data_IF_563474500971
#
_entry.id   IF_563474500971
#
_cell.length_a   1.000
_cell.length_b   1.000
_cell.length_c   1.000
_cell.angle_alpha   90.00
_cell.angle_beta   90.00
_cell.angle_gamma   90.00
#
_symmetry.space_group_name_H-M   'P 1'
#
loop_
_entity.id
_entity.type
_entity.pdbx_description
1 polymer ?
#
# COMPACT_ATOMS: atom_id res chain seq x y z
N UNK A 1 13.02 2.47 22.56
CA UNK A 1 12.64 3.96 21.72
C UNK A 1 11.56 4.54 22.57
N UNK A 2 12.48 5.77 22.94
CA UNK A 2 11.71 6.75 23.77
C UNK A 2 9.94 7.37 22.82
N UNK A 3 9.19 7.56 23.45
CA UNK A 3 8.32 7.74 23.03
C UNK A 3 8.60 9.09 21.89
N UNK A 4 8.99 10.13 22.03
CA UNK A 4 9.63 11.14 21.51
C UNK A 4 10.43 10.68 20.55
N UNK A 5 10.74 9.61 20.54
CA UNK A 5 11.88 8.94 19.17
C UNK A 5 11.01 8.49 17.74
N UNK A 6 9.63 8.02 18.30
CA UNK A 6 8.58 7.37 17.57
C UNK A 6 7.75 9.05 16.93
N UNK A 7 7.34 9.68 17.82
CA UNK A 7 6.65 10.87 17.29
C UNK A 7 7.48 11.21 16.22
N UNK A 8 9.07 11.78 16.26
CA UNK A 8 9.88 12.58 15.56
C UNK A 8 9.73 11.72 14.24
N UNK A 9 9.90 10.31 14.22
CA UNK A 9 10.29 9.60 13.26
C UNK A 9 8.64 9.00 12.30
N UNK A 10 7.51 9.29 12.67
CA UNK A 10 6.33 9.65 12.37
C UNK A 10 5.94 10.98 11.25
N UNK A 11 6.68 12.00 12.26
CA UNK A 11 6.55 13.58 11.65
C UNK A 11 7.57 13.15 10.12
N UNK A 12 8.73 12.72 10.50
CA UNK A 12 9.32 12.91 9.39
C UNK A 12 9.05 11.48 7.92
N UNK A 13 8.26 10.99 8.35
CA UNK A 13 7.35 9.77 7.17
C UNK A 13 6.26 10.94 6.68
N UNK A 14 5.86 11.67 7.67
CA UNK A 14 4.52 12.57 7.04
C UNK A 14 5.16 13.41 5.99
N UNK A 15 6.20 14.37 6.62
CA UNK A 15 7.10 14.95 5.85
C UNK A 15 7.65 14.69 4.68
N UNK A 16 8.10 13.53 4.29
CA UNK A 16 8.79 12.73 2.93
C UNK A 16 7.29 12.67 1.95
N UNK A 17 6.09 12.42 2.46
CA UNK A 17 4.77 11.78 1.71
C UNK A 17 4.54 13.73 1.33
N UNK A 18 4.24 14.28 2.08
CA UNK A 18 4.45 15.90 1.94
C UNK A 18 4.69 16.11 0.43
N UNK A 19 6.26 16.10 0.93
CA UNK A 19 7.43 16.46 -0.28
C UNK A 19 7.20 16.00 -1.28
N UNK A 20 7.22 14.42 -1.58
CA UNK A 20 6.87 13.66 -2.59
C UNK A 20 6.14 14.00 -3.43
N UNK A 21 4.79 14.23 -2.72
CA UNK A 21 2.95 14.78 -3.14
C UNK A 21 3.35 15.89 -4.01
N UNK A 22 4.06 17.32 -3.15
CA UNK A 22 4.44 18.33 -3.97
C UNK A 22 5.52 18.42 -5.35
N UNK A 23 6.40 16.92 -5.01
CA UNK A 23 7.53 17.61 -5.98
C UNK A 23 6.65 16.82 -7.41
N UNK A 24 6.33 15.83 -7.31
CA UNK A 24 5.20 15.41 -8.82
C UNK A 24 4.95 16.37 -9.55
N UNK A 25 3.86 17.37 -8.73
CA UNK A 25 3.47 18.54 -9.84
C UNK A 25 4.57 19.93 -9.61
N UNK A 26 5.49 20.20 -8.92
CA UNK A 26 6.28 21.01 -9.30
C UNK A 26 7.53 21.03 -9.52
N UNK A 27 8.65 20.11 -8.43
CA UNK A 27 10.13 19.75 -9.18
C UNK A 27 10.00 18.24 -9.56
N UNK A 28 10.40 17.52 -10.19
CA UNK A 28 10.73 16.57 -10.72
C UNK A 28 12.11 15.78 -9.68
N UNK A 29 12.56 16.80 -9.69
CA UNK A 29 13.96 16.11 -8.42
C UNK A 29 13.84 15.35 -7.28
N UNK A 30 13.02 15.83 -6.90
CA UNK A 30 12.22 15.47 -6.06
C UNK A 30 12.04 14.11 -5.73
N UNK A 31 11.17 14.12 -6.51
CA UNK A 31 10.78 12.22 -7.48
C UNK A 31 11.59 11.58 -7.67
N UNK A 32 12.97 11.96 -8.38
CA UNK A 32 13.66 11.09 -9.30
C UNK A 32 14.55 10.96 -7.96
N UNK A 33 14.83 11.65 -6.88
CA UNK A 33 15.61 11.71 -5.43
C UNK A 33 14.72 10.49 -5.09
N UNK A 34 14.07 10.56 -4.61
CA UNK A 34 12.83 9.62 -3.79
C UNK A 34 13.15 8.09 -4.49
N UNK A 35 12.66 8.19 -5.98
CA UNK A 35 13.24 7.09 -6.69
C UNK A 35 14.66 6.41 -6.88
N UNK A 36 15.52 7.47 -6.57
CA UNK A 36 17.21 7.10 -6.72
C UNK A 36 17.51 6.56 -5.51
N UNK A 37 17.27 6.87 -4.05
CA UNK A 37 17.62 6.62 -2.60
C UNK A 37 16.71 5.51 -2.53
N UNK A 38 15.93 4.93 -3.06
CA UNK A 38 15.10 3.60 -2.86
C UNK A 38 14.41 3.82 -1.62
N UNK A 39 13.65 5.33 -1.75
CA UNK A 39 12.80 5.51 -0.02
C UNK A 39 11.72 4.59 0.08
N UNK A 40 11.47 4.43 -0.99
CA UNK A 40 9.90 3.33 -0.69
C UNK A 40 10.45 2.10 0.01
N UNK A 41 11.20 1.29 -0.26
CA UNK A 41 11.74 0.09 0.27
C UNK A 41 12.53 0.59 1.67
N UNK A 42 13.10 1.83 1.98
CA UNK A 42 13.13 1.76 3.46
C UNK A 42 11.96 1.98 4.32
N UNK A 43 10.77 2.69 3.63
CA UNK A 43 9.62 2.74 4.04
C UNK A 43 9.18 1.94 4.63
N UNK A 44 8.82 0.75 3.79
CA UNK A 44 8.20 -0.58 3.86
C UNK A 44 9.14 -1.70 4.79
N UNK A 45 10.23 -1.17 5.06
CA UNK A 45 11.15 -1.66 5.64
C UNK A 45 10.92 -1.54 7.11
N UNK A 46 10.02 -0.57 7.24
CA UNK A 46 9.48 -0.42 9.19
C UNK A 46 8.31 -1.28 9.36
N UNK A 47 7.82 -1.77 8.04
CA UNK A 47 6.71 -2.88 8.42
C UNK A 47 7.19 -4.47 8.59
N UNK A 48 8.29 -4.76 8.09
CA UNK A 48 9.06 -6.34 8.32
C UNK A 48 8.41 -7.22 9.75
N UNK A 49 7.68 -8.07 9.65
CA UNK A 49 7.58 -8.96 10.75
C UNK A 49 8.64 -8.74 11.91
N UNK A 50 9.78 -9.18 11.36
CA UNK A 50 11.04 -9.00 11.84
C UNK A 50 11.12 -8.24 13.14
N UNK A 51 10.55 -6.87 12.83
CA UNK A 51 10.58 -5.74 13.50
C UNK A 51 9.22 -4.74 14.15
N UNK A 52 9.70 -4.93 15.87
CA UNK A 52 8.80 -4.41 16.43
C UNK A 52 8.22 -2.75 16.13
N UNK A 53 7.72 -2.59 14.92
CA UNK A 53 7.63 -1.30 14.59
C UNK A 53 6.15 -0.82 15.76
N UNK A 54 6.14 0.50 15.92
CA UNK A 54 4.89 0.72 16.73
C UNK A 54 3.85 1.21 16.29
N UNK A 55 2.34 1.36 16.41
CA UNK A 55 1.30 1.38 15.84
C UNK A 55 1.31 2.70 14.97
N UNK A 56 1.39 3.81 15.43
CA UNK A 56 1.69 5.33 15.02
C UNK A 56 2.56 5.45 14.00
N UNK A 57 3.72 4.12 13.87
CA UNK A 57 4.38 3.95 12.56
C UNK A 57 3.93 3.57 11.26
N UNK A 58 3.48 2.34 11.29
CA UNK A 58 2.54 1.51 10.82
C UNK A 58 1.50 2.38 10.26
N UNK A 59 0.83 3.02 10.95
CA UNK A 59 -0.67 3.50 10.44
C UNK A 59 -0.22 5.02 9.79
N UNK A 60 1.00 5.51 9.95
CA UNK A 60 1.62 6.83 9.26
C UNK A 60 2.41 6.61 7.58
N UNK A 61 2.65 4.97 8.02
CA UNK A 61 3.28 4.56 6.53
C UNK A 61 2.26 4.26 5.30
N UNK A 62 0.92 3.67 6.08
CA UNK A 62 -0.29 3.27 5.55
C UNK A 62 -1.13 4.62 5.20
N UNK A 63 -1.06 5.65 5.85
CA UNK A 63 -1.65 7.09 5.20
C UNK A 63 -0.88 7.58 4.36
N UNK A 64 0.44 7.53 4.20
CA UNK A 64 1.70 8.44 3.25
C UNK A 64 1.42 7.74 1.99
N UNK A 65 1.63 6.24 1.95
CA UNK A 65 1.41 5.42 0.58
C UNK A 65 -0.25 5.43 0.26
N UNK A 66 -1.26 5.64 1.00
CA UNK A 66 -2.46 5.90 0.42
C UNK A 66 -2.46 7.18 -0.25
N UNK A 67 -1.99 8.35 0.31
CA UNK A 67 -1.98 9.99 -0.34
C UNK A 67 -1.03 9.76 -1.56
N UNK A 68 0.25 8.83 -2.01
CA UNK A 68 0.71 8.76 -3.10
C UNK A 68 -0.02 8.26 -4.12
N UNK A 69 -1.11 6.65 -3.77
CA UNK A 69 -1.74 6.41 -5.06
C UNK A 69 -3.01 7.15 -5.31
N UNK A 70 -3.07 8.18 -4.21
CA UNK A 70 -4.34 8.89 -4.42
C UNK A 70 -3.74 10.19 -5.22
N UNK A 71 -2.61 10.89 -5.41
CA UNK A 71 -2.77 12.20 -5.37
C UNK A 71 -1.25 12.03 -6.56
N UNK A 72 -0.45 11.36 -7.00
CA UNK A 72 0.49 11.59 -8.07
C UNK A 72 0.15 10.88 -9.40
N UNK A 73 0.98 11.94 -9.93
CA UNK A 73 0.27 11.86 -11.77
C UNK A 73 1.65 11.35 -12.57
N UNK A 74 2.78 11.31 -11.95
CA UNK A 74 3.93 11.02 -12.47
C UNK A 74 3.93 9.52 -13.24
N UNK A 75 3.60 8.79 -14.17
CA UNK A 75 3.78 7.46 -14.61
C UNK A 75 4.75 7.08 -14.07
N UNK A 76 6.20 7.55 -13.94
CA UNK A 76 7.37 6.71 -13.78
C UNK A 76 7.52 6.40 -12.48
N UNK A 77 6.93 7.32 -11.58
CA UNK A 77 6.83 7.42 -10.20
C UNK A 77 5.79 6.25 -9.35
N UNK A 78 4.79 6.00 -10.34
CA UNK A 78 3.62 5.36 -10.17
C UNK A 78 4.18 3.58 -10.62
N UNK A 79 4.54 3.75 -11.75
CA UNK A 79 5.47 2.30 -11.97
C UNK A 79 6.42 2.10 -10.83
N UNK A 80 7.79 3.14 -10.61
CA UNK A 80 8.33 2.47 -9.61
C UNK A 80 7.17 1.84 -8.46
N UNK A 81 6.75 2.72 -7.63
CA UNK A 81 5.64 2.44 -6.77
C UNK A 81 5.08 0.68 -6.89
N UNK A 82 4.43 0.59 -7.89
CA UNK A 82 3.59 -0.80 -8.24
C UNK A 82 4.73 -1.53 -8.45
N UNK A 83 5.88 -1.39 -9.30
CA UNK A 83 6.54 -2.58 -9.94
C UNK A 83 7.97 -3.46 -8.80
N UNK A 84 7.97 -3.27 -7.61
CA UNK A 84 8.87 -4.19 -7.01
C UNK A 84 8.39 -4.58 -5.74
N UNK A 85 6.79 -5.83 -6.16
CA UNK A 85 6.53 -6.73 -5.46
C UNK A 85 6.16 -6.53 -3.78
N UNK A 86 6.71 -5.52 -3.32
CA UNK A 86 6.54 -4.38 -2.35
C UNK A 86 5.01 -4.08 -1.97
N UNK A 87 4.40 -3.68 -2.90
CA UNK A 87 2.38 -3.51 -2.62
C UNK A 87 1.94 -5.08 -2.58
N UNK A 88 2.43 -6.15 -3.22
CA UNK A 88 1.71 -7.13 -2.97
C UNK A 88 2.08 -7.58 -2.13
N UNK A 89 3.40 -7.68 -1.19
CA UNK A 89 3.51 -7.63 -0.39
C UNK A 89 2.94 -7.15 1.17
N UNK A 90 3.08 -5.99 1.44
CA UNK A 90 1.95 -4.86 1.89
C UNK A 90 0.43 -5.21 1.76
N UNK A 91 -0.68 -5.81 0.68
CA UNK A 91 -1.47 -6.26 0.72
C UNK A 91 -1.51 -7.22 1.41
N UNK A 92 -0.45 -8.28 0.98
CA UNK A 92 -0.58 -9.73 1.86
C UNK A 92 -0.42 -9.57 3.18
N UNK A 93 0.44 -8.43 4.02
CA UNK A 93 0.69 -8.10 4.92
C UNK A 93 -0.07 -8.57 6.21
N UNK A 94 -0.22 -9.49 7.29
CA UNK A 94 -0.67 -9.55 8.36
C UNK A 94 -1.15 -8.64 9.64
N UNK A 95 -1.65 -7.73 8.66
CA UNK A 95 -2.14 -6.26 10.31
C UNK A 95 -3.04 -7.17 11.65
N UNK A 96 -2.91 -6.36 12.52
CA UNK A 96 -3.62 -6.71 13.48
C UNK A 96 -5.15 -6.20 13.46
N UNK A 97 -6.56 -6.37 12.64
CA UNK A 97 -7.22 -5.92 12.68
C UNK A 97 -8.19 -6.27 13.75
N UNK A 98 -7.92 -6.66 14.78
CA UNK A 98 -8.99 -6.43 16.12
C UNK A 98 -8.41 -4.69 16.47
N UNK A 99 -7.41 -3.86 15.82
CA UNK A 99 -7.50 -2.71 15.79
C UNK A 99 -8.17 -1.95 14.67
N UNK A 100 -9.27 -1.46 15.00
CA UNK A 100 -10.43 -0.94 13.97
C UNK A 100 -9.66 0.44 13.43
N UNK A 101 -8.59 0.56 14.08
CA UNK A 101 -8.20 2.46 13.72
C UNK A 101 -6.90 1.55 12.47
N UNK A 102 -6.53 1.06 12.85
CA UNK A 102 -5.33 0.14 11.63
C UNK A 102 -6.27 -0.08 10.52
N UNK A 103 -7.12 -0.92 10.60
CA UNK A 103 -8.06 -1.88 9.69
C UNK A 103 -8.53 -0.57 8.82
N UNK A 104 -8.85 0.93 9.42
CA UNK A 104 -9.47 1.54 8.66
C UNK A 104 -8.79 2.32 7.83
N UNK A 105 -7.47 2.41 8.35
CA UNK A 105 -6.16 2.99 7.11
C UNK A 105 -5.65 2.15 6.02
N UNK A 106 -5.64 0.19 6.63
CA UNK A 106 -5.40 -0.39 5.88
C UNK A 106 -6.54 -0.83 4.69
N UNK A 107 -7.85 -0.78 4.98
CA UNK A 107 -8.33 -0.49 3.94
C UNK A 107 -8.70 0.80 3.33
N UNK A 108 -8.53 1.84 3.69
CA UNK A 108 -8.33 3.13 2.64
C UNK A 108 -7.14 2.87 2.19
N UNK A 109 -6.18 2.75 2.10
CA UNK A 109 -4.72 2.08 1.38
C UNK A 109 -5.62 1.00 0.36
N UNK A 110 -5.97 -0.29 0.74
CA UNK A 110 -6.47 -1.11 -0.54
C UNK A 110 -6.96 0.12 -1.69
N UNK A 111 -8.34 0.49 -1.15
CA UNK A 111 -8.80 1.82 -1.98
C UNK A 111 -8.56 2.36 -2.68
N UNK A 112 -7.42 2.68 -2.44
CA UNK A 112 -5.88 4.38 -2.82
C UNK A 112 -5.29 3.23 -3.80
N UNK A 113 -4.91 2.01 -3.70
CA UNK A 113 -4.56 1.04 -4.53
C UNK A 113 -5.17 0.60 -5.65
N UNK A 114 -6.65 0.24 -5.78
CA UNK A 114 -7.73 0.17 -6.74
C UNK A 114 -7.95 1.44 -7.43
N UNK A 115 -7.29 2.50 -7.35
CA UNK A 115 -7.72 3.44 -8.32
C UNK A 115 -6.29 3.33 -9.68
N UNK A 116 -5.54 2.68 -9.27
CA UNK A 116 -4.33 2.69 -10.08
C UNK A 116 -4.42 1.45 -10.80
N UNK A 117 -5.48 0.47 -10.64
CA UNK A 117 -5.81 -0.87 -12.02
C UNK A 117 -6.18 0.14 -12.67
N UNK A 118 -5.39 -0.37 -13.84
CA UNK A 118 -5.74 -0.48 -15.04
C UNK A 118 -5.19 -1.12 -15.80
N UNK A 119 -5.79 -0.84 -17.48
CA UNK A 119 -4.70 -1.93 -18.49
C UNK A 119 -3.41 -1.91 -18.28
N UNK A 120 -2.41 -1.16 -18.20
CA UNK A 120 -0.97 -0.94 -18.35
C UNK A 120 -0.60 -1.35 -16.44
N UNK A 121 -1.08 -1.25 -15.75
CA UNK A 121 -0.67 -1.51 -13.85
C UNK A 121 -1.36 -2.72 -13.61
N UNK A 122 -2.35 -3.34 -14.32
CA UNK A 122 -2.83 -4.53 -13.84
C UNK A 122 -2.47 -5.55 -13.25
N UNK A 123 -1.00 -5.88 -14.11
CA UNK A 123 -0.22 -7.28 -14.28
C UNK A 123 0.68 -6.69 -12.61
N UNK A 124 0.88 -5.79 -12.30
CA UNK A 124 1.62 -5.49 -11.22
C UNK A 124 0.62 -6.53 -9.99
N UNK A 125 -0.72 -6.59 -9.96
CA UNK A 125 -1.14 -7.14 -9.02
C UNK A 125 -1.43 -8.73 -9.14
N UNK A 126 -0.75 -9.40 -10.05
CA UNK A 126 -0.81 -10.44 -9.92
C UNK A 126 0.27 -11.12 -9.59
N UNK A 127 0.23 -12.15 -8.77
CA UNK A 127 1.71 -13.19 -7.64
C UNK A 127 1.84 -13.84 -8.82
N UNK A 128 2.79 -13.36 -9.97
CA UNK A 128 3.12 -14.22 -10.51
C UNK A 128 4.15 -15.77 -9.75
N UNK A 129 4.02 -15.95 -8.59
CA UNK A 129 4.98 -16.93 -8.09
C UNK A 129 3.54 -18.36 -7.50
N UNK A 130 3.06 -18.91 -8.34
CA UNK A 130 2.90 -20.36 -8.19
C UNK A 130 3.88 -21.41 -8.87
N UNK A 131 4.78 -22.53 -8.42
CA UNK A 131 5.74 -22.73 -8.75
C UNK A 131 5.22 -23.73 -10.25
N UNK A 132 5.54 -23.85 -11.31
CA UNK A 132 5.55 -24.72 -12.65
C UNK A 132 5.62 -26.61 -11.87
N UNK A 133 4.61 -26.93 -10.86
CA UNK A 133 4.81 -28.13 -10.75
C UNK A 133 3.59 -29.10 -10.06
N UNK A 134 2.30 -28.04 -9.33
CA UNK A 134 1.32 -28.61 -8.99
C UNK A 134 -0.06 -28.44 -9.71
N UNK A 135 -0.03 -29.92 -10.78
CA UNK A 135 -0.69 -29.39 -11.85
C UNK A 135 -2.28 -29.89 -11.30
N UNK A 136 -2.48 -29.77 -10.07
CA UNK A 136 -3.55 -30.50 -9.46
C UNK A 136 -4.62 -29.41 -8.83
N UNK A 137 -3.46 -28.27 -8.68
CA UNK A 137 -4.82 -26.86 -7.92
C UNK A 137 -4.51 -25.92 -9.69
N UNK A 138 -6.27 -25.62 -10.10
CA UNK A 138 -6.68 -24.69 -10.37
C UNK A 138 -6.52 -23.26 -9.45
N UNK A 139 -5.40 -23.05 -8.69
CA UNK A 139 -5.63 -21.78 -8.08
C UNK A 139 -5.41 -20.47 -9.46
N UNK A 140 -6.04 -19.76 -9.68
CA UNK A 140 -6.44 -18.95 -10.44
C UNK A 140 -4.66 -17.78 -9.84
N UNK A 141 -4.29 -17.40 -10.47
CA UNK A 141 -3.22 -16.60 -10.40
C UNK A 141 -3.88 -15.37 -9.79
N UNK A 142 -3.60 -15.13 -7.87
CA UNK A 142 -4.25 -14.50 -6.61
C UNK A 142 -4.49 -13.47 -6.94
N UNK A 143 -5.08 -12.44 -7.06
CA UNK A 143 -4.78 -10.95 -7.30
C UNK A 143 -5.57 -10.67 -5.74
N UNK A 144 -4.04 -10.19 -5.34
CA UNK A 144 -4.55 -10.41 -3.76
C UNK A 144 -5.19 -8.85 -3.57
N UNK A 145 -4.98 -8.01 -4.04
CA UNK A 145 -6.13 -6.67 -3.77
C UNK A 145 -7.25 -7.14 -3.69
N UNK A 146 -8.30 -7.54 -4.64
CA UNK A 146 -9.26 -8.36 -4.59
C UNK A 146 -9.43 -9.22 -3.44
N UNK A 147 -8.59 -9.87 -3.34
CA UNK A 147 -8.78 -11.68 -2.39
C UNK A 147 -8.79 -10.87 -0.81
N UNK A 148 -7.73 -9.96 -0.84
CA UNK A 148 -7.77 -9.42 0.66
C UNK A 148 -8.96 -8.63 0.93
N UNK A 149 -9.49 -7.61 0.42
CA UNK A 149 -10.59 -6.55 0.21
C UNK A 149 -11.80 -7.39 0.77
N UNK A 150 -11.96 -8.51 -0.21
CA UNK A 150 -13.03 -9.80 -0.08
C UNK A 150 -13.52 -10.26 1.25
N UNK A 151 -12.32 -10.42 2.15
CA UNK A 151 -12.14 -10.55 3.34
C UNK A 151 -13.01 -9.91 4.35
N UNK A 152 -13.60 -8.56 4.00
CA UNK A 152 -14.30 -7.38 4.68
C UNK A 152 -15.70 -7.43 4.13
N UNK A 153 -16.08 -7.97 3.30
CA UNK A 153 -17.22 -8.01 2.58
C UNK A 153 -18.50 -7.90 3.29
N UNK A 154 -18.29 -8.70 4.33
CA UNK A 154 -19.40 -8.85 5.51
C UNK A 154 -18.94 -8.35 6.98
N UNK A 155 -18.20 -7.10 6.92
CA UNK A 155 -17.82 -6.55 7.59
C UNK A 155 -18.94 -5.60 8.78
N UNK A 156 -18.70 -5.45 10.10
CA UNK A 156 -19.68 -4.95 10.72
C UNK A 156 -20.31 -3.45 10.20
N UNK A 157 -19.03 -2.93 10.23
CA UNK A 157 -18.33 -1.56 9.97
C UNK A 157 -19.78 -1.20 8.60
N UNK A 158 -20.03 -0.23 8.39
CA UNK A 158 -20.86 -0.24 7.29
C UNK A 158 -20.32 0.82 6.08
N UNK A 159 -19.15 1.87 6.66
CA UNK A 159 -18.19 2.44 6.16
C UNK A 159 -16.80 1.42 5.38
N UNK A 160 -16.40 0.39 6.28
CA UNK A 160 -15.71 -0.83 5.41
C UNK A 160 -16.53 -1.61 4.24
N UNK A 161 -17.40 -1.63 4.22
CA UNK A 161 -18.34 -2.12 3.50
C UNK A 161 -18.26 -1.21 2.39
N UNK A 162 -18.91 0.11 2.37
CA UNK A 162 -18.71 0.59 1.27
C UNK A 162 -17.41 0.53 0.81
N UNK A 163 -16.32 0.72 1.34
CA UNK A 163 -14.80 1.06 0.77
C UNK A 163 -14.54 0.13 -0.09
N UNK A 164 -15.22 -1.40 0.15
CA UNK A 164 -14.73 -2.60 -0.24
C UNK A 164 -15.22 -2.61 -1.35
N UNK A 165 -17.05 -2.32 -1.24
CA UNK A 165 -17.93 -2.41 -2.76
C UNK A 165 -17.13 -1.14 -3.79
N UNK A 166 -16.38 -0.09 -3.27
CA UNK A 166 -16.19 1.02 -3.95
C UNK A 166 -14.77 0.53 -4.51
N UNK A 167 -14.20 -0.04 -3.95
CA UNK A 167 -12.60 -1.24 -4.62
C UNK A 167 -13.20 -2.17 -5.81
N UNK A 168 -14.12 -3.12 -5.21
CA UNK A 168 -14.60 -4.17 -6.29
C UNK A 168 -15.26 -3.54 -7.29
N UNK A 169 -15.98 -2.26 -7.17
CA UNK A 169 -16.10 -1.68 -8.61
C UNK A 169 -15.25 -0.89 -9.39
N UNK A 170 -14.38 -0.33 -9.07
CA UNK A 170 -12.81 0.09 -9.48
C UNK A 170 -11.48 -1.02 -10.13
N UNK A 171 -12.29 -2.14 -10.28
CA UNK A 171 -11.39 -3.40 -10.65
C UNK A 171 -12.14 -3.89 -11.55
N UNK A 172 -13.16 -4.16 -11.47
CA UNK A 172 -14.36 -4.15 -12.88
C UNK A 172 -14.56 -3.44 -14.15
#
# INVERSE_FOLDING_TARGET
VTLSNVDMMVETVREIAELVTWGDKHDALITEFFMEKRMLEKLLGFLEPSRRTAKPMKVQILQSLSIFFQNLNNSSLIFYLLSNDHVNELITHRFDFQDEELMAYYISFLKALSLRVNADTVHFFFNARKTPGDAASTSLLPFPLLTEALKFYNHDDHMVRVAVRTLTLNIY
#
